data_IF_728503502581
#
_entry.id   IF_728503502581
#
_cell.length_a   1.000
_cell.length_b   1.000
_cell.length_c   1.000
_cell.angle_alpha   90.00
_cell.angle_beta   90.00
_cell.angle_gamma   90.00
#
_symmetry.space_group_name_H-M   'P 1'
#
loop_
_entity.id
_entity.type
_entity.pdbx_description
1 polymer ?
#
# COMPACT_ATOMS: atom_id res chain seq x y z
N UNK A 1 5.64 2.15 -10.17
CA UNK A 1 4.45 1.25 -11.74
C UNK A 1 4.05 -0.14 -11.31
N UNK A 2 4.89 -1.05 -10.96
CA UNK A 2 5.44 -1.90 -10.85
C UNK A 2 4.12 -2.98 -10.00
N UNK A 3 4.17 -2.03 -8.61
CA UNK A 3 3.16 -2.22 -7.79
C UNK A 3 1.22 -2.47 -8.34
N UNK A 4 1.23 -0.92 -8.84
CA UNK A 4 0.03 -1.16 -9.52
C UNK A 4 -0.57 -2.26 -10.22
N UNK A 5 0.19 -2.39 -11.17
CA UNK A 5 0.33 -3.89 -12.14
C UNK A 5 0.15 -4.83 -11.46
N UNK A 6 1.06 -5.27 -10.86
CA UNK A 6 0.75 -6.39 -9.76
C UNK A 6 -0.52 -6.59 -9.15
N UNK A 7 -0.92 -5.56 -8.38
CA UNK A 7 -2.08 -5.62 -7.65
C UNK A 7 -3.27 -5.86 -8.13
N UNK A 8 -3.24 -5.26 -9.58
CA UNK A 8 -4.05 -4.81 -10.23
C UNK A 8 -4.41 -6.81 -11.48
N UNK A 9 -2.92 -7.14 -11.81
CA UNK A 9 -3.28 -8.44 -12.01
C UNK A 9 -4.22 -9.48 -11.48
N UNK A 10 -3.26 -9.49 -10.02
CA UNK A 10 -3.70 -9.59 -9.00
C UNK A 10 -5.63 -9.78 -8.30
N UNK A 11 -5.81 -8.76 -8.28
CA UNK A 11 -7.09 -8.59 -7.80
C UNK A 11 -8.22 -9.06 -9.45
N UNK A 12 -7.70 -8.71 -10.19
CA UNK A 12 -8.33 -9.26 -11.40
C UNK A 12 -8.28 -10.57 -11.73
N UNK A 13 -7.26 -11.15 -11.20
CA UNK A 13 -7.30 -13.39 -10.97
C UNK A 13 -8.32 -13.62 -10.17
N UNK A 14 -8.65 -13.28 -9.30
CA UNK A 14 -9.51 -13.61 -8.11
C UNK A 14 -10.76 -12.99 -8.29
N UNK A 15 -10.96 -12.23 -9.22
CA UNK A 15 -12.55 -11.77 -9.87
C UNK A 15 -12.63 -12.15 -10.73
N UNK A 16 -11.74 -13.11 -11.70
CA UNK A 16 -12.14 -13.80 -12.72
C UNK A 16 -12.10 -15.22 -12.29
N UNK A 17 -11.39 -15.73 -10.93
CA UNK A 17 -11.89 -17.10 -10.23
C UNK A 17 -13.21 -16.95 -9.98
N UNK A 18 -13.81 -15.44 -9.09
CA UNK A 18 -14.78 -15.69 -8.75
C UNK A 18 -15.84 -15.71 -9.59
N UNK A 19 -15.66 -15.22 -10.87
CA UNK A 19 -16.69 -15.53 -12.29
C UNK A 19 -17.03 -16.90 -12.49
N UNK A 20 -15.78 -17.38 -12.70
CA UNK A 20 -16.20 -19.03 -13.13
C UNK A 20 -16.49 -19.98 -12.41
N UNK A 21 -16.56 -19.58 -11.34
CA UNK A 21 -17.21 -20.07 -9.90
C UNK A 21 -18.20 -20.23 -10.19
N UNK A 22 -19.29 -19.58 -10.95
CA UNK A 22 -20.84 -19.01 -10.80
C UNK A 22 -21.05 -19.87 -12.31
N UNK A 23 -19.87 -20.21 -13.05
CA UNK A 23 -20.34 -21.18 -13.86
C UNK A 23 -20.31 -22.97 -13.40
N UNK A 24 -19.57 -23.11 -12.28
CA UNK A 24 -19.37 -24.15 -12.03
C UNK A 24 -18.36 -24.67 -12.34
N UNK A 25 -17.00 -23.83 -13.10
CA UNK A 25 -15.92 -24.69 -12.85
C UNK A 25 -14.71 -24.34 -12.00
N UNK A 26 -14.43 -25.30 -11.59
CA UNK A 26 -13.27 -25.47 -10.15
C UNK A 26 -11.80 -24.69 -10.51
N UNK A 27 -11.16 -24.62 -9.65
CA UNK A 27 -9.73 -23.89 -9.61
C UNK A 27 -9.18 -24.88 -10.18
N UNK A 28 -8.70 -24.83 -11.26
CA UNK A 28 -7.50 -25.82 -11.74
C UNK A 28 -5.93 -26.03 -11.02
N UNK A 29 -5.51 -26.81 -11.00
CA UNK A 29 -3.85 -26.56 -10.79
C UNK A 29 -2.75 -25.72 -10.89
N UNK A 30 -3.14 -25.54 -12.20
CA UNK A 30 -1.87 -24.47 -13.29
C UNK A 30 -2.55 -23.11 -12.13
N UNK A 31 -4.10 -22.64 -12.50
CA UNK A 31 -4.52 -21.33 -12.13
C UNK A 31 -4.06 -21.44 -10.25
N UNK A 32 -4.31 -22.13 -9.32
CA UNK A 32 -3.83 -21.94 -8.36
C UNK A 32 -2.26 -21.41 -7.83
N UNK A 33 -1.59 -22.37 -8.66
CA UNK A 33 0.07 -22.21 -8.77
C UNK A 33 0.08 -20.99 -8.32
N UNK A 34 -0.20 -20.14 -10.34
CA UNK A 34 -0.36 -18.87 -10.51
C UNK A 34 -0.36 -17.50 -9.64
N UNK A 35 -1.83 -18.28 -8.71
CA UNK A 35 -2.39 -17.19 -7.74
C UNK A 35 -1.50 -17.39 -6.70
N UNK A 36 -0.61 -18.01 -6.46
CA UNK A 36 -0.03 -18.50 -5.01
C UNK A 36 0.90 -17.62 -5.48
N UNK A 37 1.68 -17.72 -6.54
CA UNK A 37 3.01 -16.91 -7.14
C UNK A 37 2.87 -15.55 -7.35
N UNK A 38 1.39 -15.06 -7.63
CA UNK A 38 1.34 -13.73 -7.66
C UNK A 38 0.82 -12.96 -6.62
N UNK A 39 0.30 -14.03 -5.39
CA UNK A 39 0.41 -13.55 -3.86
C UNK A 39 1.48 -12.77 -3.19
N UNK A 40 2.35 -13.89 -3.16
CA UNK A 40 3.31 -13.80 -2.73
C UNK A 40 4.57 -12.71 -3.49
N UNK A 41 4.44 -12.69 -4.75
CA UNK A 41 5.37 -11.80 -5.76
C UNK A 41 4.62 -9.97 -4.27
N UNK A 42 3.04 -9.93 -4.51
CA UNK A 42 2.38 -8.73 -4.14
C UNK A 42 3.06 -8.77 -2.83
N UNK A 43 2.96 -9.45 -1.84
CA UNK A 43 3.37 -9.80 -0.52
C UNK A 43 4.79 -9.02 -0.45
N UNK A 44 5.46 -9.73 -1.30
CA UNK A 44 7.26 -9.56 -1.18
C UNK A 44 7.16 -8.21 -1.50
N UNK A 45 6.31 -7.37 -2.73
CA UNK A 45 6.73 -6.46 -2.92
C UNK A 45 6.28 -5.24 -2.15
N UNK A 46 5.54 -5.56 -1.72
CA UNK A 46 4.88 -4.41 -0.68
C UNK A 46 5.66 -4.05 0.48
N UNK A 47 6.16 -5.44 1.39
CA UNK A 47 7.30 -5.83 2.55
C UNK A 47 8.28 -4.68 2.32
N UNK A 48 8.85 -5.01 0.71
CA UNK A 48 10.25 -4.50 0.23
C UNK A 48 9.92 -2.78 0.26
N UNK A 49 8.87 -2.33 -0.71
CA UNK A 49 8.72 -1.05 -0.32
C UNK A 49 8.64 -0.66 1.04
N UNK A 50 8.25 -1.24 1.55
CA UNK A 50 7.98 -0.46 3.12
C UNK A 50 9.10 -0.47 3.92
N UNK A 51 10.09 -1.60 3.70
CA UNK A 51 11.37 -1.22 4.53
C UNK A 51 11.99 -0.25 3.90
N UNK A 52 11.98 -0.35 2.51
CA UNK A 52 12.66 0.60 2.02
C UNK A 52 12.31 2.40 2.47
N UNK A 53 11.20 2.46 2.59
CA UNK A 53 10.74 3.71 3.31
C UNK A 53 10.92 3.61 4.06
N UNK A 54 11.27 2.71 5.38
CA UNK A 54 11.32 3.01 6.56
C UNK A 54 12.92 3.76 6.99
N UNK A 55 13.86 3.23 5.58
CA UNK A 55 15.19 3.64 5.91
C UNK A 55 15.55 4.80 5.19
N UNK A 56 14.85 5.22 4.66
CA UNK A 56 14.28 6.75 3.78
C UNK A 56 14.12 8.17 4.61
N UNK A 57 15.42 8.76 5.36
CA UNK A 57 14.90 10.15 5.58
C UNK A 57 14.34 10.47 4.80
N UNK A 58 13.60 12.00 5.25
CA UNK A 58 12.85 13.32 4.30
C UNK A 58 14.38 13.68 4.07
N UNK A 59 15.11 14.42 2.62
CA UNK A 59 16.03 14.93 2.21
C UNK A 59 15.60 16.40 3.46
N UNK A 60 16.79 16.86 3.89
CA UNK A 60 17.17 18.23 4.66
C UNK A 60 17.00 19.19 3.56
N UNK A 61 16.32 20.34 4.41
CA UNK A 61 15.69 21.96 3.52
C UNK A 61 17.53 21.99 2.49
N UNK A 62 18.95 21.88 3.07
CA UNK A 62 19.75 22.31 2.45
C UNK A 62 19.91 21.62 1.25
N UNK A 63 19.91 19.99 1.30
CA UNK A 63 19.59 19.08 0.01
C UNK A 63 18.53 19.73 -0.94
N UNK A 64 17.40 19.73 -0.77
CA UNK A 64 16.41 19.89 -1.39
C UNK A 64 16.48 21.50 -2.06
N UNK A 65 17.20 22.51 -1.33
CA UNK A 65 17.48 23.65 -1.75
C UNK A 65 19.00 23.93 -2.71
N UNK A 66 19.37 22.97 -2.63
CA UNK A 66 21.20 23.06 -3.11
C UNK A 66 21.67 24.14 -2.69
N UNK A 67 21.27 24.92 -1.32
CA UNK A 67 22.09 25.45 -0.99
C UNK A 67 22.74 24.87 0.44
N UNK A 68 23.10 23.62 0.83
CA UNK A 68 23.31 22.85 1.92
C UNK A 68 24.96 22.80 1.74
N UNK A 69 25.35 23.34 0.72
CA UNK A 69 27.03 23.48 0.31
C UNK A 69 27.28 24.71 0.75
N UNK A 70 26.18 25.97 1.08
CA UNK A 70 26.98 26.93 1.16
C UNK A 70 27.30 27.48 3.01
N UNK A 71 26.45 26.36 3.94
CA UNK A 71 26.12 26.19 5.40
C UNK A 71 24.76 25.86 5.74
N UNK A 72 24.47 25.85 7.00
CA UNK A 72 23.52 25.23 7.24
C UNK A 72 22.12 26.00 7.32
N UNK A 73 21.45 25.76 6.08
CA UNK A 73 20.32 26.25 5.79
C UNK A 73 18.70 26.51 6.98
N UNK A 74 18.33 27.97 7.25
CA UNK A 74 17.22 27.89 8.12
C UNK A 74 16.27 28.90 7.21
N UNK A 75 15.44 28.51 7.20
CA UNK A 75 13.90 29.59 6.79
C UNK A 75 14.04 30.50 7.45
N UNK A 76 14.01 31.68 6.99
CA UNK A 76 14.13 33.09 7.51
C UNK A 76 12.97 33.19 7.85
N UNK A 77 11.76 33.11 7.27
CA UNK A 77 10.39 33.55 7.27
C UNK A 77 9.76 32.24 7.50
N UNK A 78 8.56 31.92 7.71
CA UNK A 78 7.33 30.77 7.64
C UNK A 78 6.65 31.42 6.56
N UNK A 79 6.40 30.83 5.52
CA UNK A 79 5.26 30.79 4.38
C UNK A 79 4.26 31.03 4.82
N UNK A 80 3.76 30.87 6.04
CA UNK A 80 2.11 31.05 6.58
C UNK A 80 2.51 31.04 8.27
N UNK A 81 2.03 32.18 8.82
CA UNK A 81 1.95 32.75 10.18
C UNK A 81 0.47 31.53 10.76
N UNK A 82 -0.09 30.73 10.21
CA UNK A 82 -0.99 30.44 10.71
C UNK A 82 -1.21 28.90 10.24
N UNK A 83 -1.56 27.25 10.57
CA UNK A 83 -1.31 26.27 10.02
C UNK A 83 -3.04 26.04 8.98
N UNK A 84 -2.00 26.16 7.72
CA UNK A 84 -2.58 26.14 6.44
C UNK A 84 -3.63 25.15 6.73
N UNK A 85 -4.52 25.10 5.66
CA UNK A 85 -5.77 24.14 5.32
C UNK A 85 -5.01 22.91 4.65
N UNK A 86 -3.87 23.40 3.96
CA UNK A 86 -3.45 22.03 2.99
C UNK A 86 -2.01 21.37 4.13
N UNK A 87 -1.31 22.88 4.82
CA UNK A 87 -0.69 21.78 5.72
C UNK A 87 -1.38 20.47 6.76
N UNK A 88 -2.43 21.06 6.59
CA UNK A 88 -3.09 20.23 8.07
C UNK A 88 -3.87 18.78 7.09
N UNK A 89 -4.80 18.99 6.23
CA UNK A 89 -4.87 18.15 5.10
C UNK A 89 -3.82 16.87 4.57
N UNK A 90 -2.37 17.68 4.22
CA UNK A 90 -1.32 16.72 3.56
C UNK A 90 -1.07 16.43 5.06
N UNK A 91 -1.01 16.32 5.65
CA UNK A 91 -0.39 15.82 6.88
C UNK A 91 -0.81 14.28 7.31
N UNK A 92 -2.37 14.13 6.64
CA UNK A 92 -2.57 12.75 7.28
C UNK A 92 -2.60 12.29 8.76
N UNK A 93 -2.41 13.17 9.76
CA UNK A 93 -2.04 12.80 10.72
C UNK A 93 -2.51 11.44 11.42
N UNK A 94 -4.11 11.22 11.47
CA UNK A 94 -4.66 10.39 11.55
C UNK A 94 -3.74 8.63 11.05
N UNK A 95 -3.66 9.12 9.58
CA UNK A 95 -3.37 7.53 9.11
C UNK A 95 -1.81 7.77 9.82
N UNK A 96 -0.90 8.52 9.84
CA UNK A 96 0.46 8.38 9.86
C UNK A 96 0.62 7.69 11.72
N UNK A 97 0.10 8.07 12.69
CA UNK A 97 -0.35 7.43 13.84
C UNK A 97 -0.64 6.06 13.71
N UNK A 98 -1.86 5.53 12.62
CA UNK A 98 -1.47 4.25 12.69
C UNK A 98 -1.19 3.14 11.54
N UNK A 99 -0.34 3.61 10.75
CA UNK A 99 0.42 3.30 9.62
C UNK A 99 0.37 2.14 9.94
N UNK A 100 1.38 1.33 10.74
CA UNK A 100 1.53 0.04 10.96
C UNK A 100 0.47 -0.72 11.06
N UNK A 101 -0.74 -0.56 12.03
CA UNK A 101 -1.83 -1.45 11.78
C UNK A 101 -3.03 -1.42 10.56
N UNK A 102 -2.95 0.04 9.55
CA UNK A 102 -2.91 -0.24 8.45
C UNK A 102 -2.20 -1.32 7.76
N UNK A 103 -0.70 -0.68 7.50
CA UNK A 103 -0.19 -2.11 6.50
C UNK A 103 -0.52 -3.39 7.04
N UNK A 104 -0.85 -4.19 8.25
CA UNK A 104 -0.95 -5.54 8.73
C UNK A 104 -2.80 -6.00 7.61
N UNK A 105 -3.74 -4.46 8.24
CA UNK A 105 -4.84 -4.70 7.58
C UNK A 105 -4.81 -4.94 6.09
N UNK A 106 -4.07 -3.99 5.36
CA UNK A 106 -3.56 -4.31 4.12
C UNK A 106 -3.19 -6.20 3.68
N UNK A 107 -2.24 -5.79 4.26
CA UNK A 107 -1.69 -7.05 3.74
C UNK A 107 -2.50 -8.97 3.80
N UNK A 108 -3.20 -8.74 5.18
CA UNK A 108 -3.81 -9.69 5.98
C UNK A 108 -5.06 -9.32 4.71
N UNK A 109 -6.05 -8.76 4.09
CA UNK A 109 -6.85 -7.84 2.77
C UNK A 109 -6.55 -8.63 1.77
N UNK A 110 -5.39 -8.41 1.56
CA UNK A 110 -4.70 -8.03 0.14
C UNK A 110 -4.47 -9.47 -0.21
N UNK A 111 -3.61 -10.25 0.81
CA UNK A 111 -2.66 -11.66 0.32
C UNK A 111 -3.51 -12.40 1.33
N UNK A 112 -3.37 -12.42 2.76
CA UNK A 112 -3.47 -13.45 3.92
C UNK A 112 -5.28 -14.56 3.42
N UNK A 113 -6.05 -13.45 3.69
CA UNK A 113 -7.13 -14.09 3.41
C UNK A 113 -7.63 -14.57 2.05
N UNK A 114 -7.21 -13.98 1.12
CA UNK A 114 -7.33 -14.64 -0.64
C UNK A 114 -6.43 -15.68 -0.96
N UNK A 115 -5.45 -15.96 -0.04
CA UNK A 115 -4.13 -17.10 0.03
C UNK A 115 -4.95 -18.51 0.62
N UNK A 116 -5.62 -17.89 2.18
CA UNK A 116 -6.56 -19.08 3.04
C UNK A 116 -7.79 -19.50 1.82
N UNK A 117 -8.77 -18.43 1.27
CA UNK A 117 -9.31 -19.08 0.43
C UNK A 117 -9.51 -20.09 -0.75
N UNK A 118 -8.25 -19.84 -1.07
CA UNK A 118 -7.29 -20.34 -2.41
C UNK A 118 -7.17 -21.62 -2.02
N UNK A 119 -6.07 -21.78 -1.25
CA UNK A 119 -6.03 -22.87 -0.71
C UNK A 119 -7.22 -23.91 0.44
N UNK A 120 -8.09 -23.52 0.87
CA UNK A 120 -9.73 -23.84 1.05
C UNK A 120 -10.09 -25.00 -0.25
N UNK A 121 -9.87 -23.81 -1.08
CA UNK A 121 -10.88 -24.10 -2.27
C UNK A 121 -10.04 -25.22 -3.04
N UNK A 122 -8.99 -25.09 -3.33
CA UNK A 122 -7.93 -26.32 -3.35
C UNK A 122 -8.26 -27.85 -3.09
N UNK A 123 -8.84 -28.00 -2.02
CA UNK A 123 -8.68 -29.11 -0.75
C UNK A 123 -10.07 -29.49 -0.65
N UNK A 124 -10.69 -28.56 -0.95
CA UNK A 124 -12.49 -29.00 -0.32
C UNK A 124 -13.01 -28.88 -1.58
N UNK A 125 -12.46 -28.35 -2.22
CA UNK A 125 -13.90 -28.05 -4.22
C UNK A 125 -13.99 -26.88 -3.25
N UNK A 126 -14.52 -25.51 -4.97
CA UNK A 126 -14.95 -24.02 -4.34
C UNK A 126 -16.39 -24.31 -4.93
N UNK A 127 -17.46 -24.10 -3.69
CA UNK A 127 -18.62 -23.22 -4.33
C UNK A 127 -18.23 -22.18 -4.09
N UNK A 128 -18.76 -21.07 -4.80
CA UNK A 128 -18.84 -19.53 -4.74
C UNK A 128 -18.66 -18.72 -4.04
N UNK A 129 -18.69 -19.15 -2.56
CA UNK A 129 -18.45 -18.28 -0.91
C UNK A 129 -16.71 -17.84 -1.09
N UNK A 130 -15.82 -19.27 -1.38
CA UNK A 130 -14.57 -18.90 -1.18
C UNK A 130 -14.17 -18.04 -2.15
N UNK A 131 -13.98 -18.06 -3.55
CA UNK A 131 -13.44 -17.19 -4.83
C UNK A 131 -14.22 -15.69 -4.39
N UNK A 132 -15.73 -15.31 -4.12
CA UNK A 132 -16.17 -14.35 -3.71
C UNK A 132 -15.77 -13.88 -2.44
N UNK A 133 -15.34 -14.21 -0.98
CA UNK A 133 -14.72 -13.93 -0.10
C UNK A 133 -13.47 -13.64 -0.38
N UNK A 134 -12.57 -13.92 -1.28
CA UNK A 134 -11.36 -13.96 -1.91
C UNK A 134 -11.06 -12.25 -2.45
N UNK A 135 -11.70 -12.38 -3.69
CA UNK A 135 -11.93 -11.01 -4.28
C UNK A 135 -12.90 -10.17 -3.39
N UNK A 136 -13.65 -10.20 -2.97
CA UNK A 136 -13.92 -8.56 -2.25
C UNK A 136 -13.07 -8.09 -0.78
N UNK A 137 -12.32 -9.19 0.05
CA UNK A 137 -11.44 -8.99 0.62
C UNK A 137 -10.32 -8.63 0.10
N UNK A 138 -9.53 -8.49 -1.35
CA UNK A 138 -8.31 -8.29 -2.00
C UNK A 138 -8.32 -7.07 -2.59
N UNK A 139 -10.14 -6.68 -3.01
CA UNK A 139 -10.55 -5.13 -3.38
C UNK A 139 -10.70 -4.25 -2.19
N UNK A 140 -10.87 -4.46 -0.99
CA UNK A 140 -11.17 -4.13 0.39
C UNK A 140 -9.19 -3.68 0.57
N UNK A 141 -8.55 -4.76 0.29
CA UNK A 141 -7.15 -4.43 0.91
C UNK A 141 -6.53 -3.72 0.02
N UNK A 142 -6.90 -3.88 -1.01
CA UNK A 142 -6.28 -3.14 -2.29
C UNK A 142 -6.26 -1.10 -2.24
N UNK A 143 -7.95 -1.64 -1.66
CA UNK A 143 -8.42 0.55 -1.26
C UNK A 143 -7.77 0.65 -0.09
N UNK A 144 -7.74 0.36 0.96
CA UNK A 144 -6.79 0.42 2.01
C UNK A 144 -5.59 0.40 1.53
N UNK A 145 -4.88 -0.15 0.87
CA UNK A 145 -3.44 -0.10 0.78
C UNK A 145 -3.18 1.16 -0.43
N UNK A 146 -4.47 1.27 -1.17
CA UNK A 146 -3.82 2.65 -1.93
C UNK A 146 -4.11 4.05 -0.92
N UNK A 147 -5.11 3.66 -0.14
CA UNK A 147 -4.94 5.09 0.56
C UNK A 147 -3.41 5.45 1.53
N UNK A 148 -3.85 4.14 2.13
CA UNK A 148 -2.57 4.34 2.87
C UNK A 148 -1.21 4.87 1.82
N UNK A 149 -0.83 4.50 0.99
CA UNK A 149 0.33 4.98 -0.45
C UNK A 149 -0.07 6.72 -0.55
N UNK A 150 -1.11 7.09 -0.53
CA UNK A 150 -1.28 8.56 -0.54
C UNK A 150 -1.27 8.93 1.02
N UNK A 151 -1.37 8.42 1.85
CA UNK A 151 -1.36 9.15 3.24
C UNK A 151 0.50 9.10 3.76
N UNK A 152 1.06 8.53 3.18
CA UNK A 152 2.34 8.02 3.69
C UNK A 152 3.15 8.87 2.72
N UNK A 153 2.41 9.13 1.58
CA UNK A 153 3.91 9.78 0.86
C UNK A 153 4.05 11.35 1.22
N UNK A 154 5.74 11.40 1.20
CA UNK A 154 6.29 12.33 1.94
C UNK A 154 6.36 13.65 0.86
N UNK A 155 5.58 14.50 1.01
CA UNK A 155 5.88 16.00 0.06
C UNK A 155 7.01 16.47 -0.01
N UNK A 156 7.97 16.26 -0.84
CA UNK A 156 8.94 17.28 -0.69
C UNK A 156 8.80 18.52 -0.25
N UNK A 157 7.81 19.06 -0.69
CA UNK A 157 7.08 20.46 -0.41
C UNK A 157 7.22 20.71 0.81
N UNK A 158 6.82 19.58 2.00
CA UNK A 158 6.63 20.34 3.00
C UNK A 158 8.54 20.54 4.16
N UNK A 159 9.27 20.45 3.20
CA UNK A 159 10.59 21.18 4.01
C UNK A 159 11.21 22.15 3.69
N UNK A 160 10.19 22.87 2.40
CA UNK A 160 10.07 24.04 2.19
C UNK A 160 9.18 24.81 3.48
N UNK A 161 8.10 24.27 4.28
CA UNK A 161 7.45 24.93 5.05
C UNK A 161 7.93 24.67 6.40
N UNK A 162 9.57 23.80 6.66
CA UNK A 162 10.11 23.90 8.33
C UNK A 162 9.49 23.37 8.86
N UNK A 163 8.64 22.25 8.55
CA UNK A 163 7.91 21.08 9.26
C UNK A 163 8.74 20.03 9.30
N UNK A 164 9.38 19.66 10.73
CA UNK A 164 10.22 18.71 10.86
C UNK A 164 9.54 17.49 10.04
N UNK A 165 9.73 17.04 9.83
CA UNK A 165 9.51 15.31 9.30
C UNK A 165 9.55 14.79 10.69
N UNK A 166 8.21 13.53 10.68
CA UNK A 166 8.11 12.98 12.11
C UNK A 166 9.05 11.99 12.14
N UNK A 167 9.74 12.11 13.65
CA UNK A 167 10.45 11.89 14.56
C UNK A 167 10.53 10.32 14.38
N UNK A 168 11.35 9.61 13.44
CA UNK A 168 11.42 8.34 13.28
C UNK A 168 11.27 7.68 14.43
#
# INVERSE_FOLDING_TARGET
LPAYLLIGLWTGALLGWALLALTGIGLGRMPAIAMLATALSVGALKLGYWRRMATRGLPDTGEVTGLGRLGRVRQFEAPHTEASYLTREMGFVLARRHAARLRRIALVLLVAVPLACVAWAYWNGAGIAAPALAAAAALIGAVVERWLFFAEARHVVMAYYGVPGPAA
#
